data_IF_559215245408
#
_entry.id   IF_559215245408
#
_cell.length_a   1.000
_cell.length_b   1.000
_cell.length_c   1.000
_cell.angle_alpha   90.00
_cell.angle_beta   90.00
_cell.angle_gamma   90.00
#
_symmetry.space_group_name_H-M   'P 1'
#
loop_
_entity.id
_entity.type
_entity.pdbx_description
1 polymer ?
#
# COMPACT_ATOMS: atom_id res chain seq x y z
N UNK A 1 -29.67 9.27 -5.44
CA UNK A 1 -29.86 7.61 -4.70
C UNK A 1 -28.43 7.01 -5.65
N UNK A 2 -28.00 6.24 -4.99
CA UNK A 2 -26.34 5.24 -5.00
C UNK A 2 -26.98 3.75 -5.64
N UNK A 3 -28.49 3.51 -6.22
CA UNK A 3 -28.71 2.40 -6.10
C UNK A 3 -27.81 2.23 -7.43
N UNK A 4 -26.94 0.66 -7.24
CA UNK A 4 -26.18 0.27 -8.57
C UNK A 4 -24.26 0.00 -7.78
N UNK A 5 -24.20 0.93 -6.42
CA UNK A 5 -22.57 1.26 -6.14
C UNK A 5 -22.60 0.48 -4.71
N UNK A 6 -21.23 0.21 -4.91
CA UNK A 6 -20.69 -0.82 -4.00
C UNK A 6 -19.77 -0.11 -3.12
N UNK A 7 -20.11 0.84 -1.59
CA UNK A 7 -19.22 1.34 -0.66
C UNK A 7 -18.40 0.10 0.08
N UNK A 8 -17.10 0.89 -0.68
CA UNK A 8 -15.76 0.40 0.25
C UNK A 8 -14.94 1.09 1.04
N UNK A 9 -14.86 0.47 2.51
CA UNK A 9 -14.13 1.19 3.57
C UNK A 9 -13.02 0.09 3.81
N UNK A 10 -11.87 0.84 5.08
CA UNK A 10 -11.21 0.24 5.70
C UNK A 10 -12.14 -0.27 7.16
N UNK A 11 -12.06 -1.41 7.73
CA UNK A 11 -12.53 -2.52 8.03
C UNK A 11 -12.85 -1.40 9.70
N UNK A 12 -11.87 -0.41 10.17
CA UNK A 12 -11.36 0.62 11.14
C UNK A 12 -12.96 1.66 10.88
N UNK A 13 -12.78 2.06 9.73
CA UNK A 13 -13.92 3.36 9.70
C UNK A 13 -15.34 2.57 9.23
N UNK A 14 -15.69 1.51 9.13
CA UNK A 14 -16.62 0.66 8.67
C UNK A 14 -18.19 1.05 9.39
N UNK A 15 -17.75 1.42 10.50
CA UNK A 15 -19.35 1.84 11.40
C UNK A 15 -19.46 3.24 11.54
N UNK A 16 -18.52 4.02 10.85
CA UNK A 16 -18.70 5.81 11.21
C UNK A 16 -19.54 6.16 9.26
N UNK A 17 -18.49 4.94 8.53
CA UNK A 17 -19.25 5.39 6.88
C UNK A 17 -20.62 4.96 7.08
N UNK A 18 -21.11 3.46 7.59
CA UNK A 18 -22.41 3.52 7.57
C UNK A 18 -23.17 3.89 7.92
N UNK A 19 -22.63 5.11 8.92
CA UNK A 19 -24.01 6.18 9.48
C UNK A 19 -24.12 7.13 8.31
N UNK A 20 -23.14 7.35 7.83
CA UNK A 20 -23.32 8.41 6.07
C UNK A 20 -24.22 7.81 5.41
N UNK A 21 -24.22 6.36 5.35
CA UNK A 21 -25.11 5.57 3.71
C UNK A 21 -26.38 5.71 3.83
N UNK A 22 -27.01 5.44 2.91
CA UNK A 22 -28.73 5.07 2.81
C UNK A 22 -28.39 3.57 3.60
N UNK A 23 -29.78 3.55 3.92
CA UNK A 23 -30.29 2.35 4.60
C UNK A 23 -29.84 1.06 3.69
N UNK A 24 -30.30 1.73 2.58
CA UNK A 24 -29.77 -0.02 1.38
C UNK A 24 -28.88 0.20 0.78
N UNK A 25 -27.67 0.65 1.08
CA UNK A 25 -26.32 0.94 0.82
C UNK A 25 -25.87 -0.15 1.22
N UNK A 26 -25.27 -1.26 0.00
CA UNK A 26 -23.94 -2.41 0.27
C UNK A 26 -22.68 -1.28 0.88
N UNK A 27 -22.02 -1.66 2.20
CA UNK A 27 -20.97 -1.41 2.45
C UNK A 27 -19.73 -2.50 2.72
N UNK A 28 -18.76 -2.78 1.94
CA UNK A 28 -17.74 -3.57 2.02
C UNK A 28 -16.92 -3.44 3.45
N UNK A 29 -16.32 -3.83 4.32
CA UNK A 29 -15.37 -3.17 5.32
C UNK A 29 -13.73 -4.50 4.31
N UNK A 30 -13.13 -3.66 4.15
CA UNK A 30 -11.40 -4.44 4.03
C UNK A 30 -10.53 -4.35 5.03
N UNK A 31 -9.86 -5.21 5.35
CA UNK A 31 -8.43 -5.35 6.03
C UNK A 31 -7.51 -4.90 4.95
N UNK A 32 -6.78 -3.63 5.69
CA UNK A 32 -5.75 -3.64 4.86
C UNK A 32 -3.78 -3.77 5.55
N UNK A 33 -4.01 -4.81 5.07
CA UNK A 33 -2.26 -5.70 5.37
C UNK A 33 -0.86 -5.89 4.46
N UNK A 34 -0.33 -5.83 4.66
CA UNK A 34 0.89 -6.06 3.83
C UNK A 34 0.88 -7.52 3.70
N UNK A 35 1.13 -8.06 2.61
CA UNK A 35 1.08 -9.11 2.25
C UNK A 35 2.71 -9.98 2.93
N UNK A 36 2.77 -11.12 2.95
CA UNK A 36 3.26 -11.72 3.64
C UNK A 36 4.91 -12.01 3.34
N UNK A 37 4.96 -12.09 1.43
CA UNK A 37 6.18 -12.01 0.82
C UNK A 37 6.98 -10.73 0.99
N UNK A 38 5.94 -9.78 1.15
CA UNK A 38 6.67 -8.23 1.40
C UNK A 38 7.20 -7.93 2.52
N UNK A 39 6.47 -8.59 3.60
CA UNK A 39 7.00 -8.68 4.78
C UNK A 39 8.32 -9.64 5.20
N UNK A 40 8.70 -10.70 4.64
CA UNK A 40 9.58 -11.62 4.73
C UNK A 40 10.61 -10.82 3.80
N UNK A 41 10.50 -10.15 3.11
CA UNK A 41 11.64 -9.55 2.05
C UNK A 41 12.02 -8.53 3.38
N UNK A 42 11.53 -8.04 3.62
CA UNK A 42 11.64 -6.97 5.14
C UNK A 42 12.68 -7.86 5.96
N UNK A 43 12.33 -8.38 6.50
CA UNK A 43 12.50 -9.27 7.72
C UNK A 43 14.12 -9.91 7.41
N UNK A 44 14.45 -10.55 6.04
CA UNK A 44 15.91 -10.90 5.82
C UNK A 44 16.68 -10.17 5.05
N UNK A 45 16.09 -8.33 5.43
CA UNK A 45 17.31 -7.07 4.93
C UNK A 45 18.27 -7.69 6.07
N UNK A 46 19.60 -7.15 5.73
CA UNK A 46 20.40 -7.19 7.08
C UNK A 46 20.33 -5.67 7.89
N UNK A 47 21.29 -5.78 9.05
CA UNK A 47 20.74 -4.68 9.47
C UNK A 47 21.99 -3.74 9.67
N UNK A 48 21.25 -2.27 9.49
CA UNK A 48 21.78 -1.17 8.50
C UNK A 48 21.30 -0.75 7.52
N UNK A 49 20.30 -1.89 6.42
CA UNK A 49 20.16 -1.81 5.59
C UNK A 49 19.64 -0.53 5.07
N UNK A 50 19.49 0.19 4.08
CA UNK A 50 18.91 1.45 3.55
C UNK A 50 17.70 0.88 2.60
N UNK A 51 16.50 1.52 3.64
CA UNK A 51 15.16 1.25 2.56
C UNK A 51 14.77 2.77 2.40
N UNK A 52 14.34 3.03 1.23
CA UNK A 52 13.41 4.27 0.46
C UNK A 52 12.54 3.21 0.30
N UNK A 53 11.52 4.44 0.84
CA UNK A 53 10.08 4.37 0.62
C UNK A 53 10.06 5.91 -0.20
N UNK A 54 8.85 5.36 -1.22
CA UNK A 54 8.23 6.52 -2.73
C UNK A 54 7.23 5.99 -3.10
N UNK A 55 6.20 7.00 -3.09
CA UNK A 55 4.78 7.04 -2.89
C UNK A 55 4.29 8.04 -3.49
N UNK A 56 3.10 8.04 -4.22
CA UNK A 56 2.27 9.49 -4.56
C UNK A 56 0.97 9.41 -3.35
N UNK A 57 1.14 8.79 -2.41
CA UNK A 57 0.01 9.01 -1.36
C UNK A 57 0.83 9.44 -0.08
N UNK A 58 0.91 9.97 0.37
CA UNK A 58 1.37 10.50 1.89
C UNK A 58 0.83 9.22 2.89
N UNK A 59 -0.14 9.25 2.93
CA UNK A 59 -0.79 8.11 3.91
C UNK A 59 0.07 6.65 3.99
N UNK A 60 0.51 6.25 2.56
CA UNK A 60 1.70 5.54 2.32
C UNK A 60 2.23 5.42 2.90
N UNK A 61 2.89 6.39 2.54
CA UNK A 61 4.35 6.84 3.04
C UNK A 61 4.52 6.58 4.58
N UNK A 62 3.15 7.29 5.93
CA UNK A 62 3.15 6.84 6.84
C UNK A 62 3.44 5.70 7.18
N UNK A 63 2.01 5.02 6.54
CA UNK A 63 1.79 3.65 6.76
C UNK A 63 3.30 2.81 6.67
N UNK A 64 4.21 3.08 5.76
CA UNK A 64 5.07 2.31 5.15
C UNK A 64 6.20 2.74 6.75
N UNK A 65 6.49 3.96 6.80
CA UNK A 65 7.46 4.51 8.00
C UNK A 65 6.57 3.70 9.82
N UNK A 66 5.28 3.74 9.51
CA UNK A 66 4.94 2.93 11.09
C UNK A 66 4.91 1.11 11.10
N UNK A 67 4.87 0.77 9.70
CA UNK A 67 5.28 -0.99 9.47
C UNK A 67 6.45 -1.12 9.76
N UNK A 68 7.29 -0.35 9.49
CA UNK A 68 8.54 -1.24 9.27
C UNK A 68 9.21 -0.58 10.50
N UNK A 69 8.94 0.34 11.10
CA UNK A 69 9.56 0.62 12.82
C UNK A 69 9.12 -0.85 13.44
N UNK A 70 7.47 -1.15 13.43
CA UNK A 70 6.62 -2.25 14.23
C UNK A 70 7.81 -3.29 13.78
N UNK A 71 8.28 -4.04 12.36
CA UNK A 71 8.53 -5.16 11.67
C UNK A 71 10.38 -5.27 12.37
N UNK A 72 10.87 -3.79 12.32
CA UNK A 72 12.29 -4.63 12.49
C UNK A 72 12.89 -3.18 13.30
N UNK A 73 12.20 -2.13 14.15
CA UNK A 73 12.53 -1.27 14.66
C UNK A 73 13.35 -0.21 14.38
N UNK A 74 14.68 -0.11 15.02
CA UNK A 74 15.88 0.79 14.71
C UNK A 74 16.87 0.01 13.47
N UNK A 75 16.56 -1.04 13.09
CA UNK A 75 17.87 -1.77 12.47
C UNK A 75 17.63 -1.68 10.84
N UNK A 76 17.15 -0.63 10.37
CA UNK A 76 16.82 -0.13 8.88
C UNK A 76 16.80 1.26 9.01
N UNK A 77 17.60 1.97 8.07
CA UNK A 77 17.70 3.06 8.08
C UNK A 77 17.10 3.41 6.91
N UNK A 78 15.54 4.02 7.06
CA UNK A 78 14.16 4.40 6.49
C UNK A 78 14.84 6.38 5.64
N UNK A 79 14.02 6.12 4.41
CA UNK A 79 14.72 7.33 3.99
C UNK A 79 13.11 7.69 2.94
N UNK A 80 12.35 8.47 2.76
CA UNK A 80 10.94 8.75 2.33
C UNK A 80 10.99 10.05 1.31
N UNK A 81 10.62 9.34 0.15
CA UNK A 81 10.84 10.72 -0.84
C UNK A 81 9.29 10.70 -1.03
N UNK A 82 8.23 11.12 -2.40
CA UNK A 82 7.20 11.71 -2.78
C UNK A 82 7.56 11.09 -4.54
N UNK A 83 6.61 10.56 -5.25
CA UNK A 83 7.32 10.18 -6.17
C UNK A 83 7.36 11.41 -7.26
N UNK A 84 6.60 12.46 -6.94
CA UNK A 84 6.88 13.95 -7.85
C UNK A 84 8.36 14.13 -7.66
N UNK A 85 9.30 14.15 -6.38
CA UNK A 85 10.60 14.59 -6.32
C UNK A 85 11.14 13.97 -6.80
N UNK A 86 10.95 13.80 -8.69
CA UNK A 86 11.82 12.64 -9.16
C UNK A 86 13.61 12.87 -9.06
N UNK A 87 13.93 13.90 -8.87
CA UNK A 87 15.14 13.92 -8.36
C UNK A 87 16.02 13.38 -7.31
N UNK A 88 15.42 13.62 -6.30
CA UNK A 88 15.33 12.91 -4.95
C UNK A 88 15.53 11.11 -5.15
N UNK A 89 13.97 11.27 -5.32
CA UNK A 89 14.22 9.39 -5.21
C UNK A 89 14.59 8.30 -6.18
N UNK A 90 15.17 9.10 -7.52
CA UNK A 90 16.36 8.69 -8.03
C UNK A 90 17.74 8.48 -7.48
N UNK A 91 17.96 9.78 -7.09
CA UNK A 91 19.07 9.58 -6.25
C UNK A 91 18.99 8.52 -4.87
N UNK A 92 17.68 8.45 -4.27
CA UNK A 92 17.68 7.44 -3.29
C UNK A 92 17.80 6.02 -3.69
N UNK A 93 17.39 6.25 -4.90
CA UNK A 93 16.99 4.42 -5.88
C UNK A 93 18.62 4.25 -6.44
N UNK A 94 19.30 5.46 -5.91
CA UNK A 94 20.46 4.55 -6.36
C UNK A 94 21.27 3.88 -5.52
N UNK A 95 21.18 4.43 -4.03
CA UNK A 95 21.76 3.88 -2.97
C UNK A 95 21.08 3.34 -1.88
N UNK A 96 20.03 3.09 -2.12
CA UNK A 96 18.92 2.42 -1.23
C UNK A 96 19.35 0.96 -1.30
N UNK A 97 19.37 0.22 -0.84
CA UNK A 97 19.17 -1.69 -0.92
C UNK A 97 17.69 -2.48 -0.81
N UNK A 98 16.95 -1.45 -0.69
CA UNK A 98 15.33 -1.80 -1.02
C UNK A 98 14.53 -0.71 -1.18
N UNK A 99 14.00 -0.88 -2.63
CA UNK A 99 12.93 0.84 -2.48
C UNK A 99 11.53 -0.20 -2.82
N UNK A 100 10.86 0.12 -1.35
CA UNK A 100 9.33 0.09 -1.34
C UNK A 100 8.71 1.09 -2.27
N UNK A 101 7.57 1.09 -2.71
CA UNK A 101 6.66 1.41 -3.73
C UNK A 101 5.22 1.49 -3.54
N UNK A 102 4.11 2.11 -3.86
CA UNK A 102 2.43 1.72 -4.20
C UNK A 102 2.34 1.06 -5.72
N UNK A 103 1.59 0.56 -6.20
CA UNK A 103 1.45 -0.51 -7.33
C UNK A 103 1.54 0.79 -8.74
N UNK A 104 1.19 2.37 -8.19
CA UNK A 104 0.95 3.49 -9.49
C UNK A 104 2.82 3.55 -9.60
N UNK A 105 3.62 3.54 -8.83
CA UNK A 105 4.90 4.11 -9.30
C UNK A 105 5.79 2.80 -9.84
N UNK A 106 5.27 1.74 -9.17
CA UNK A 106 6.07 0.22 -9.08
C UNK A 106 6.83 0.65 -10.71
N UNK A 107 5.99 0.45 -12.06
CA UNK A 107 6.42 0.23 -12.94
C UNK A 107 7.88 1.26 -13.59
N UNK A 108 7.76 2.77 -13.15
CA UNK A 108 8.65 3.67 -13.39
C UNK A 108 9.99 3.54 -12.25
N UNK A 109 9.58 3.08 -11.61
CA UNK A 109 10.80 2.88 -10.40
C UNK A 109 11.31 1.25 -10.92
N UNK A 110 10.64 0.34 -10.62
CA UNK A 110 11.55 -1.02 -11.45
C UNK A 110 12.51 -0.52 -12.76
N UNK A 111 11.78 0.36 -13.40
CA UNK A 111 12.55 0.46 -14.28
C UNK A 111 13.85 1.25 -14.26
N UNK A 112 13.65 1.86 -13.73
CA UNK A 112 15.29 2.82 -12.93
C UNK A 112 15.87 2.25 -11.81
N UNK A 113 15.16 1.32 -10.92
CA UNK A 113 16.20 1.06 -10.11
C UNK A 113 16.62 -0.24 -9.85
N UNK A 114 15.97 -1.19 -11.06
CA UNK A 114 15.80 -2.23 -11.14
C UNK A 114 15.23 -3.29 -10.09
N UNK A 115 16.15 -4.94 -10.10
CA UNK A 115 15.20 -5.66 -9.24
C UNK A 115 15.68 -5.21 -7.64
N UNK A 116 15.47 -4.47 -7.20
CA UNK A 116 15.37 -4.03 -5.74
C UNK A 116 14.35 -3.23 -4.99
N UNK A 117 12.92 -3.03 -6.45
CA UNK A 117 12.10 -2.58 -5.59
C UNK A 117 11.01 -3.61 -5.08
N UNK A 118 10.30 -3.09 -4.71
CA UNK A 118 9.14 -3.59 -4.26
C UNK A 118 7.94 -2.91 -4.43
N UNK A 119 6.67 -3.55 -4.35
CA UNK A 119 5.49 -3.12 -4.27
C UNK A 119 4.66 -3.32 -3.16
N UNK A 120 3.94 -2.53 -2.51
CA UNK A 120 3.66 -2.80 -0.77
C UNK A 120 2.15 -2.66 -1.15
N UNK A 121 1.18 -4.04 -1.36
CA UNK A 121 -0.30 -4.27 -1.42
C UNK A 121 -0.89 -4.35 -0.36
N UNK A 122 -1.62 -3.46 -0.10
CA UNK A 122 -2.05 -3.04 1.13
C UNK A 122 -3.86 -4.19 1.03
N UNK A 123 -3.76 -4.49 -0.27
CA UNK A 123 -5.29 -5.09 -0.62
C UNK A 123 -4.99 -6.42 -1.27
N UNK A 124 -5.45 -7.77 -0.31
CA UNK A 124 -4.99 -9.13 -1.37
C UNK A 124 -5.65 -8.92 -2.31
N UNK A 125 -5.12 -9.84 -3.50
CA UNK A 125 -5.55 -10.04 -4.46
C UNK A 125 -7.38 -10.75 -4.36
N UNK A 126 -7.52 -11.65 -2.65
CA UNK A 126 -8.56 -12.66 -2.70
C UNK A 126 -9.39 -10.93 -1.99
N UNK A 127 -9.49 -9.71 -2.16
CA UNK A 127 -10.39 -8.67 -1.88
C UNK A 127 -10.52 -8.57 -2.72
N UNK A 128 -9.77 -8.24 -3.53
CA UNK A 128 -9.67 -7.57 -4.79
C UNK A 128 -10.82 -8.22 -5.87
N UNK A 129 -10.64 -9.52 -5.93
CA UNK A 129 -11.39 -10.64 -6.42
C UNK A 129 -13.12 -10.88 -5.71
N UNK A 130 -13.23 -10.54 -4.75
CA UNK A 130 -14.04 -10.38 -3.85
C UNK A 130 -15.10 -9.13 -4.29
N UNK A 131 -14.49 -7.72 -4.23
CA UNK A 131 -14.85 -6.90 -4.71
C UNK A 131 -15.47 -6.80 -5.99
N UNK A 132 -14.69 -7.14 -6.93
CA UNK A 132 -14.97 -7.76 -8.50
C UNK A 132 -16.23 -8.81 -8.45
N UNK A 133 -16.03 -9.57 -7.59
CA UNK A 133 -17.63 -10.31 -7.82
C UNK A 133 -19.09 -9.64 -7.53
N UNK A 134 -18.92 -8.70 -5.67
CA UNK A 134 -19.64 -8.03 -5.31
C UNK A 134 -20.09 -7.05 -6.35
N UNK A 135 -19.34 -6.06 -7.27
CA UNK A 135 -20.07 -5.69 -8.26
C UNK A 135 -20.72 -5.71 -9.00
N UNK A 136 -20.43 -7.16 -9.90
CA UNK A 136 -20.57 -7.83 -10.80
C UNK A 136 -22.56 -8.39 -10.17
N UNK A 137 -22.42 -8.60 -8.96
CA UNK A 137 -23.99 -9.37 -8.55
C UNK A 137 -24.84 -8.41 -8.24
N UNK A 138 -23.75 -6.84 -8.17
CA UNK A 138 -24.96 -5.48 -7.45
C UNK A 138 -25.65 -4.47 -8.54
N UNK A 139 -25.50 -5.21 -9.77
CA UNK A 139 -26.12 -5.17 -11.16
C UNK A 139 -26.88 -5.79 -11.92
N UNK A 140 -27.09 -7.41 -11.39
CA UNK A 140 -28.11 -8.19 -11.60
C UNK A 140 -28.86 -8.71 -11.21
#
# INVERSE_FOLDING_TARGET
MLTGALSVSTFYHAAEIKKLLPPDALLVPINLQTGQQEVERLKNLPEGAMVGVVSIGETMLEYARVMMVSLRGEDLLVRIETFEATKKWQALAKIADLIITDSYCFEKISHFAGKKVLSLNLISPQIVRYLRNALRNSFS
#
